data_IF_272547509229
#
_entry.id   IF_272547509229
#
_cell.length_a   1.000
_cell.length_b   1.000
_cell.length_c   1.000
_cell.angle_alpha   90.00
_cell.angle_beta   90.00
_cell.angle_gamma   90.00
#
_symmetry.space_group_name_H-M   'P 1'
#
loop_
_entity.id
_entity.type
_entity.pdbx_description
1 polymer ?
#
# COMPACT_ATOMS: atom_id res chain seq x y z
N UNK A 1 -19.69 -2.52 10.11
CA UNK A 1 -18.77 -3.28 9.16
C UNK A 1 -18.62 -4.64 9.39
N UNK A 2 -18.57 -5.55 8.55
CA UNK A 2 -18.21 -6.50 8.65
C UNK A 2 -16.94 -7.01 7.55
N UNK A 3 -16.06 -7.48 7.56
CA UNK A 3 -14.85 -8.31 6.78
C UNK A 3 -15.03 -9.47 5.97
N UNK A 4 -15.51 -9.64 5.18
CA UNK A 4 -16.26 -10.80 4.66
C UNK A 4 -14.77 -11.97 3.65
N UNK A 5 -13.52 -11.02 3.74
CA UNK A 5 -12.61 -11.94 3.23
C UNK A 5 -11.37 -10.99 3.44
N UNK A 6 -10.40 -11.89 3.06
CA UNK A 6 -8.85 -10.67 3.15
C UNK A 6 -8.14 -12.17 2.01
N UNK A 7 -6.96 -11.38 1.41
CA UNK A 7 -6.70 -12.07 0.43
C UNK A 7 -5.28 -11.50 0.15
N UNK A 8 -4.01 -12.08 -0.30
CA UNK A 8 -3.08 -11.41 -1.36
C UNK A 8 -3.59 -11.57 -2.62
N UNK A 9 -3.82 -10.32 -3.28
CA UNK A 9 -3.63 -10.54 -5.08
C UNK A 9 -3.19 -11.13 -5.62
N UNK A 10 -1.47 -10.11 -5.18
CA UNK A 10 -0.55 -10.30 -5.95
C UNK A 10 0.74 -10.10 -5.18
N UNK A 11 1.64 -11.14 -4.95
CA UNK A 11 2.96 -10.67 -4.31
C UNK A 11 4.31 -10.96 -5.08
N UNK A 12 5.49 -10.22 -4.93
CA UNK A 12 6.59 -10.62 -5.80
C UNK A 12 7.82 -10.17 -4.82
N UNK A 13 8.55 -10.76 -5.05
CA UNK A 13 10.07 -10.66 -4.05
C UNK A 13 11.38 -11.04 -4.60
N UNK A 14 12.35 -9.86 -5.01
CA UNK A 14 13.53 -10.21 -5.52
C UNK A 14 14.89 -10.05 -4.71
N UNK A 15 15.09 -11.16 -4.19
CA UNK A 15 16.53 -11.03 -3.39
C UNK A 15 17.62 -10.49 -4.18
N UNK A 16 17.83 -9.22 -4.81
CA UNK A 16 19.17 -8.85 -5.90
C UNK A 16 20.04 -8.68 -5.39
N UNK A 17 20.22 -8.66 -3.58
CA UNK A 17 21.70 -8.73 -2.81
C UNK A 17 22.17 -10.59 -3.51
N UNK A 18 21.56 -11.12 -3.03
CA UNK A 18 22.25 -12.97 -3.46
C UNK A 18 21.90 -12.92 -4.83
N UNK A 19 21.12 -12.32 -6.47
CA UNK A 19 21.73 -12.59 -6.85
C UNK A 19 22.78 -11.63 -7.61
N UNK A 20 23.26 -10.65 -7.10
CA UNK A 20 24.63 -10.39 -7.60
C UNK A 20 25.87 -10.48 -6.94
N UNK A 21 25.78 -11.81 -5.80
CA UNK A 21 26.96 -12.28 -5.23
C UNK A 21 27.69 -10.97 -3.82
N UNK A 22 26.95 -10.32 -3.88
CA UNK A 22 27.86 -9.11 -2.86
C UNK A 22 27.64 -9.78 -1.63
N UNK A 23 28.75 -9.62 -0.88
CA UNK A 23 28.82 -10.01 0.50
C UNK A 23 29.35 -9.26 1.54
N UNK A 24 29.07 -9.06 2.72
CA UNK A 24 29.06 -8.03 3.58
C UNK A 24 28.77 -7.27 4.48
N UNK A 25 28.57 -6.71 5.46
CA UNK A 25 27.67 -6.03 6.41
C UNK A 25 26.94 -4.56 5.47
N UNK A 26 25.56 -4.58 5.24
CA UNK A 26 24.63 -3.23 4.61
C UNK A 26 24.14 -3.10 5.53
N UNK A 27 24.17 -1.60 5.48
CA UNK A 27 23.27 -0.96 6.15
C UNK A 27 21.98 -0.44 5.32
N UNK A 28 20.71 -1.00 5.83
CA UNK A 28 19.80 -0.44 4.55
C UNK A 28 19.25 0.52 4.64
N UNK A 29 18.85 1.38 3.71
CA UNK A 29 17.47 2.32 3.61
C UNK A 29 16.25 1.63 3.14
N UNK A 30 15.49 1.58 3.76
CA UNK A 30 13.99 1.45 3.37
C UNK A 30 13.15 2.85 2.92
N UNK A 31 13.00 2.00 1.72
CA UNK A 31 11.50 3.20 1.48
C UNK A 31 10.14 2.51 1.33
N UNK A 32 9.38 3.17 1.45
CA UNK A 32 8.01 2.25 1.48
C UNK A 32 6.77 3.19 0.82
N UNK A 33 6.01 2.51 -0.43
CA UNK A 33 5.35 3.46 -1.08
C UNK A 33 3.56 2.66 -0.84
N UNK A 34 3.20 3.59 -0.37
CA UNK A 34 1.09 2.84 -0.03
C UNK A 34 0.61 3.57 -0.83
N UNK A 35 0.18 2.58 -1.70
CA UNK A 35 -1.33 2.93 -2.65
C UNK A 35 -2.81 2.60 -2.29
N UNK A 36 -3.90 3.17 -2.15
CA UNK A 36 -5.36 2.62 -1.97
C UNK A 36 -6.04 2.40 -2.92
N UNK A 37 -6.86 1.65 -3.33
CA UNK A 37 -8.12 1.17 -4.29
C UNK A 37 -9.01 0.86 -3.38
N UNK A 38 -10.42 1.30 -3.62
CA UNK A 38 -11.67 0.85 -3.62
C UNK A 38 -12.44 0.91 -4.81
N UNK A 39 -13.38 -0.32 -4.36
CA UNK A 39 -13.75 -0.60 -5.61
C UNK A 39 -15.42 -0.99 -5.19
N UNK A 40 -16.21 -0.74 -5.77
CA UNK A 40 -17.92 -1.09 -5.57
C UNK A 40 -18.24 -2.51 -6.16
N UNK A 41 -18.65 -3.54 -5.18
CA UNK A 41 -18.99 -4.90 -6.08
C UNK A 41 -20.54 -4.93 -6.37
N UNK A 42 -20.84 -6.19 -7.12
CA UNK A 42 -21.74 -6.10 -7.61
C UNK A 42 -22.44 -6.43 -6.71
N UNK A 43 -22.55 -7.43 -5.49
CA UNK A 43 -23.41 -7.03 -4.40
C UNK A 43 -23.64 -5.70 -3.90
N UNK A 44 -24.87 -5.63 -3.56
CA UNK A 44 -25.32 -4.09 -2.40
C UNK A 44 -24.66 -4.65 -0.99
N UNK A 45 -23.83 -3.07 -0.89
CA UNK A 45 -23.54 -2.77 0.59
C UNK A 45 -21.92 -3.69 0.63
N UNK A 46 -21.37 -3.92 -0.60
CA UNK A 46 -19.98 -4.95 -0.35
C UNK A 46 -19.11 -3.72 -1.23
N UNK A 47 -17.51 -3.71 -1.16
CA UNK A 47 -16.65 -3.14 -1.42
C UNK A 47 -15.25 -4.05 -1.15
N UNK A 48 -14.60 -3.79 -2.65
CA UNK A 48 -12.87 -4.53 -2.13
C UNK A 48 -12.27 -3.53 -2.06
N UNK A 49 -11.58 -2.97 -0.66
CA UNK A 49 -10.12 -2.29 -0.40
C UNK A 49 -8.91 -2.84 -0.74
N UNK A 50 -8.14 -2.47 -1.77
CA UNK A 50 -6.95 -2.82 -1.63
C UNK A 50 -5.45 -2.22 -1.06
N UNK A 51 -4.87 -2.64 -0.55
CA UNK A 51 -3.36 -1.88 -0.01
C UNK A 51 -2.39 -2.28 -1.28
N UNK A 52 -2.20 -1.95 -1.92
CA UNK A 52 -0.64 -1.83 -2.34
C UNK A 52 0.57 -1.40 -1.54
N UNK A 53 1.56 -2.07 -1.43
CA UNK A 53 3.02 -1.59 -1.13
C UNK A 53 4.29 -1.94 -2.02
N UNK A 54 4.56 -1.17 -2.15
CA UNK A 54 5.82 -1.15 -3.22
C UNK A 54 7.24 -0.64 -1.62
N UNK A 55 8.37 -2.01 -2.04
CA UNK A 55 9.11 -1.89 -0.72
C UNK A 55 10.50 -1.98 -1.25
N UNK A 56 11.83 -1.18 -1.26
CA UNK A 56 12.59 -1.04 -2.07
C UNK A 56 13.71 -0.81 -1.04
N UNK A 57 14.50 -1.92 -0.53
CA UNK A 57 15.74 -1.78 0.28
C UNK A 57 17.12 -1.24 -0.92
N UNK A 58 17.74 -0.27 -0.50
CA UNK A 58 18.93 0.27 -0.87
C UNK A 58 20.22 0.49 0.36
N UNK A 59 21.52 0.04 -0.32
CA UNK A 59 22.50 0.06 0.96
C UNK A 59 22.63 1.45 0.98
N UNK A 60 22.81 1.98 1.99
CA UNK A 60 23.19 3.46 2.24
C UNK A 60 24.77 3.50 1.75
N UNK A 61 25.44 2.87 1.84
CA UNK A 61 26.89 3.35 1.27
C UNK A 61 26.93 3.51 -0.18
N UNK A 62 25.93 2.77 -0.99
CA UNK A 62 26.58 2.35 -2.57
C UNK A 62 25.03 2.78 -3.18
N UNK A 63 24.07 2.95 -2.75
CA UNK A 63 22.91 2.88 -3.35
C UNK A 63 22.05 1.62 -4.13
N UNK A 64 22.99 0.66 -4.00
CA UNK A 64 22.48 -0.58 -4.94
C UNK A 64 21.13 -1.12 -4.04
N UNK A 65 20.18 -1.76 -4.97
CA UNK A 65 19.25 -2.23 -4.77
C UNK A 65 19.57 -3.88 -3.62
N UNK A 66 18.76 -3.94 -3.00
CA UNK A 66 19.05 -5.06 -2.22
C UNK A 66 18.27 -5.99 -2.14
N UNK A 67 16.88 -5.59 -2.20
CA UNK A 67 15.66 -6.47 -2.54
C UNK A 67 14.59 -5.38 -2.89
N UNK A 68 13.51 -5.80 -4.14
CA UNK A 68 12.18 -5.46 -3.94
C UNK A 68 11.15 -6.51 -3.40
N UNK A 69 10.01 -5.42 -3.31
CA UNK A 69 9.06 -6.41 -2.68
C UNK A 69 7.44 -5.32 -3.14
N UNK A 70 6.86 -6.28 -3.57
CA UNK A 70 5.48 -5.35 -4.13
C UNK A 70 4.11 -6.70 -3.37
N UNK A 71 3.35 -6.08 -2.65
CA UNK A 71 2.37 -6.62 -2.62
C UNK A 71 1.02 -5.92 -2.68
N UNK A 72 -0.13 -7.11 -3.13
CA UNK A 72 -1.25 -6.21 -3.67
C UNK A 72 -2.14 -6.59 -2.12
N UNK A 73 -2.43 -6.40 -1.66
CA UNK A 73 -3.56 -7.02 -0.24
C UNK A 73 -4.35 -6.39 -0.34
N UNK A 74 -5.85 -7.39 -0.28
CA UNK A 74 -7.02 -6.85 -0.41
C UNK A 74 -8.09 -7.04 0.46
N UNK A 75 -8.86 -6.62 0.77
CA UNK A 75 -10.45 -6.83 1.71
C UNK A 75 -11.73 -6.79 1.01
N UNK A 76 -12.37 -7.90 1.32
CA UNK A 76 -13.36 -7.36 0.84
C UNK A 76 -14.82 -7.21 2.34
N UNK A 77 -15.25 -5.96 2.39
CA UNK A 77 -15.97 -5.40 3.12
C UNK A 77 -17.41 -5.00 3.02
N UNK A 78 -18.44 -5.49 3.90
CA UNK A 78 -19.88 -5.53 3.92
C UNK A 78 -19.94 -4.15 4.66
N UNK A 79 -20.28 -3.05 4.35
CA UNK A 79 -20.46 -1.70 5.03
C UNK A 79 -22.01 -1.22 4.77
N UNK A 80 -22.67 -1.11 5.96
CA UNK A 80 -23.97 -0.60 5.89
C UNK A 80 -24.48 0.16 7.07
N UNK A 81 -24.82 1.14 6.87
CA UNK A 81 -25.70 2.90 7.22
C UNK A 81 -24.32 3.82 7.61
N UNK A 82 -23.46 3.89 6.36
CA UNK A 82 -22.70 4.84 6.65
C UNK A 82 -23.15 5.87 5.41
N UNK A 83 -23.54 7.48 5.67
CA UNK A 83 -23.78 8.21 5.00
C UNK A 83 -23.05 8.22 3.85
N UNK A 84 -23.50 8.86 2.53
CA UNK A 84 -22.77 8.58 1.34
C UNK A 84 -21.20 9.20 1.35
N UNK A 85 -21.68 10.10 1.53
CA UNK A 85 -21.09 11.60 1.79
C UNK A 85 -19.45 11.26 2.26
N UNK A 86 -19.47 10.23 3.32
CA UNK A 86 -18.72 9.45 4.50
C UNK A 86 -18.18 8.37 4.24
N UNK A 87 -18.82 7.63 3.12
CA UNK A 87 -18.34 6.93 2.29
C UNK A 87 -16.91 6.38 1.84
N UNK A 88 -16.43 7.32 0.91
CA UNK A 88 -15.21 7.36 0.35
C UNK A 88 -14.08 7.45 1.34
N UNK A 89 -14.29 8.48 2.57
CA UNK A 89 -13.11 8.36 3.54
C UNK A 89 -13.29 6.80 4.65
N UNK A 90 -14.35 6.63 4.54
CA UNK A 90 -14.42 5.63 5.21
C UNK A 90 -13.99 4.29 4.47
N UNK A 91 -14.35 4.50 3.67
CA UNK A 91 -13.55 2.98 2.62
C UNK A 91 -11.86 3.17 2.36
N UNK A 92 -11.36 4.45 2.50
CA UNK A 92 -10.12 4.59 2.32
C UNK A 92 -8.91 5.13 3.90
N UNK A 93 -9.74 5.12 4.73
CA UNK A 93 -8.90 5.14 6.03
C UNK A 93 -9.32 3.98 7.04
N UNK A 94 -10.42 3.23 7.37
CA UNK A 94 -10.72 2.42 7.94
C UNK A 94 -10.80 0.97 7.70
N UNK A 95 -11.09 0.95 6.42
CA UNK A 95 -10.75 -0.23 6.03
C UNK A 95 -9.36 -0.93 5.73
N UNK A 96 -8.65 0.27 5.41
CA UNK A 96 -7.08 -0.16 5.08
C UNK A 96 -6.87 -0.43 6.64
N UNK A 97 -7.01 -0.07 7.51
CA UNK A 97 -6.47 0.01 9.14
C UNK A 97 -7.02 -1.08 9.60
N UNK A 98 -7.67 -1.87 8.91
CA UNK A 98 -8.68 -3.53 9.59
C UNK A 98 -7.48 -4.23 8.95
N UNK A 99 -7.23 -4.32 7.26
CA UNK A 99 -6.40 -5.26 6.72
C UNK A 99 -4.76 -5.09 7.36
N UNK A 100 -4.25 -4.05 7.24
CA UNK A 100 -3.10 -3.20 7.52
C UNK A 100 -2.39 -4.13 8.14
N UNK A 101 -2.37 -4.96 9.74
CA UNK A 101 -1.64 -6.15 10.68
C UNK A 101 -1.03 -7.05 9.33
N UNK A 102 -2.12 -7.58 8.98
CA UNK A 102 -2.02 -8.63 8.28
C UNK A 102 -0.97 -8.42 6.98
N UNK A 103 -1.36 -7.71 6.14
CA UNK A 103 -0.25 -7.35 5.31
C UNK A 103 1.01 -6.99 5.48
N UNK A 104 0.96 -6.28 6.89
CA UNK A 104 2.79 -6.39 7.88
C UNK A 104 3.19 -7.16 8.17
N UNK A 105 2.38 -8.45 8.65
CA UNK A 105 2.95 -9.50 8.44
C UNK A 105 3.63 -10.73 8.35
N UNK A 106 2.80 -10.26 6.39
CA UNK A 106 3.29 -11.14 5.47
C UNK A 106 4.45 -10.30 4.73
N UNK A 107 4.92 -9.12 5.31
CA UNK A 107 5.91 -8.36 4.89
C UNK A 107 6.96 -9.15 5.27
N UNK A 108 7.16 -9.40 6.69
CA UNK A 108 8.32 -9.25 8.02
C UNK A 108 7.86 -10.65 7.53
N UNK A 109 7.42 -11.80 7.24
CA UNK A 109 7.93 -13.57 6.99
C UNK A 109 8.21 -13.22 5.66
N UNK A 110 7.99 -12.63 4.05
CA UNK A 110 8.86 -12.59 3.46
C UNK A 110 9.99 -12.19 3.38
N UNK A 111 10.30 -10.97 4.09
CA UNK A 111 11.70 -10.53 3.74
C UNK A 111 13.00 -11.54 4.82
N UNK A 112 11.78 -11.97 5.85
CA UNK A 112 12.79 -13.33 6.59
C UNK A 112 13.41 -14.48 5.85
N UNK A 113 12.32 -14.66 5.43
CA UNK A 113 12.29 -16.13 4.45
C UNK A 113 13.03 -16.05 3.40
N UNK A 114 13.28 -14.46 2.79
CA UNK A 114 14.16 -13.99 1.39
C UNK A 114 15.90 -13.93 2.02
N UNK A 115 15.68 -14.08 3.53
CA UNK A 115 17.43 -13.99 3.77
C UNK A 115 17.60 -12.65 4.50
N UNK A 116 16.79 -11.80 4.86
CA UNK A 116 16.85 -10.55 5.11
C UNK A 116 16.34 -10.61 6.57
N UNK A 117 16.96 -9.53 7.46
CA UNK A 117 16.38 -9.44 8.71
C UNK A 117 14.42 -9.16 8.88
N UNK A 118 13.60 -9.68 9.70
CA UNK A 118 12.37 -9.72 8.96
C UNK A 118 12.19 -7.84 9.44
N UNK A 119 11.58 -7.56 8.20
CA UNK A 119 11.14 -5.86 8.21
C UNK A 119 9.71 -5.66 8.88
N UNK A 120 9.76 -5.15 9.94
CA UNK A 120 8.21 -4.89 10.78
C UNK A 120 8.01 -3.25 10.00
N UNK A 121 6.70 -2.54 9.07
CA UNK A 121 6.41 -1.45 9.11
C UNK A 121 5.92 -1.12 10.25
N UNK A 122 6.30 0.36 10.14
CA UNK A 122 5.89 0.88 11.24
C UNK A 122 4.33 1.48 10.87
N UNK A 123 3.56 1.34 11.74
CA UNK A 123 2.41 1.96 11.62
C UNK A 123 2.05 3.53 10.34
N UNK A 124 0.80 3.57 9.92
CA UNK A 124 0.52 4.06 8.49
C UNK A 124 -0.22 4.66 8.90
N UNK A 125 -0.43 6.42 8.79
CA UNK A 125 -1.75 7.08 9.10
C UNK A 125 -2.16 7.00 7.83
N UNK A 126 -3.16 6.55 7.75
CA UNK A 126 -4.16 6.38 6.89
C UNK A 126 -4.91 7.68 6.45
N UNK A 127 -5.52 8.39 7.55
CA UNK A 127 -6.35 9.80 7.29
C UNK A 127 -4.96 11.13 6.78
N UNK A 128 -3.33 10.96 7.02
CA UNK A 128 -2.66 11.93 6.60
C UNK A 128 -2.23 11.50 4.72
N UNK A 129 -2.77 10.05 4.56
CA UNK A 129 -2.36 9.33 3.10
C UNK A 129 -3.47 10.32 2.30
N UNK A 130 -4.96 9.61 2.87
CA UNK A 130 -6.24 10.32 2.70
C UNK A 130 -6.21 11.66 2.17
N UNK A 131 -5.66 12.13 3.05
CA UNK A 131 -5.86 14.08 2.89
C UNK A 131 -5.20 14.66 1.65
N UNK A 132 -3.60 14.07 1.38
CA UNK A 132 -2.76 13.98 0.34
C UNK A 132 -3.05 13.46 -0.90
N UNK A 133 -3.91 12.52 -0.89
CA UNK A 133 -4.25 12.05 -2.02
C UNK A 133 -5.66 12.78 -2.75
N UNK A 134 -6.54 13.46 -1.72
CA UNK A 134 -7.48 14.16 -2.35
C UNK A 134 -6.45 15.61 -2.46
N UNK A 135 -5.55 16.40 -1.75
CA UNK A 135 -5.37 17.16 -2.37
C UNK A 135 -4.26 17.41 -3.44
N UNK A 136 -3.67 16.84 -3.87
CA UNK A 136 -3.51 15.73 -5.13
C UNK A 136 -4.36 15.88 -6.49
N UNK A 137 -5.37 15.46 -5.84
CA UNK A 137 -6.56 14.89 -7.06
C UNK A 137 -6.70 16.33 -7.52
N UNK A 138 -7.35 17.27 -6.59
CA UNK A 138 -7.64 18.58 -6.47
C UNK A 138 -6.75 19.37 -7.27
N UNK A 139 -5.47 19.37 -6.73
CA UNK A 139 -4.13 20.23 -7.48
C UNK A 139 -4.24 19.15 -9.43
N UNK A 140 -4.43 18.18 -9.06
CA UNK A 140 -4.31 18.00 -11.05
C UNK A 140 -5.84 18.18 -11.49
N UNK A 141 -7.00 18.12 -11.17
CA UNK A 141 -8.13 19.10 -11.82
C UNK A 141 -7.83 20.58 -11.82
N UNK A 142 -7.39 21.42 -11.06
CA UNK A 142 -6.99 23.07 -11.66
C UNK A 142 -5.80 22.69 -12.02
N UNK A 143 -5.05 22.25 -12.34
CA UNK A 143 -4.44 22.38 -13.77
C UNK A 143 -4.53 21.62 -14.84
N UNK A 144 -5.64 21.58 -14.50
CA UNK A 144 -6.05 20.57 -16.33
C UNK A 144 -6.99 22.02 -16.81
N UNK A 145 -7.85 22.27 -15.40
CA UNK A 145 -8.71 23.31 -15.78
C UNK A 145 -8.30 24.56 -16.28
N UNK A 146 -6.77 24.80 -15.92
CA UNK A 146 -6.59 26.07 -16.38
C UNK A 146 -5.34 25.52 -17.82
N UNK A 147 -5.22 24.19 -18.38
CA UNK A 147 -4.17 23.62 -19.26
C UNK A 147 -5.49 23.89 -20.67
N UNK A 148 -6.83 23.92 -20.16
CA UNK A 148 -7.95 23.96 -21.08
C UNK A 148 -7.92 25.67 -22.09
N UNK A 149 -7.55 25.50 -23.37
CA UNK A 149 -7.63 26.73 -23.76
C UNK A 149 -8.90 26.85 -23.87
N UNK A 150 -9.44 28.18 -23.78
CA UNK A 150 -11.17 28.93 -23.30
C UNK A 150 -11.38 28.96 -25.16
N UNK A 151 -12.53 27.93 -25.53
CA UNK A 151 -12.43 28.07 -27.09
C UNK A 151 -13.49 29.29 -27.29
#
# INVERSE_FOLDING_TARGET
MNVLAQYVRDLSFENILSQKGTTGEVQPDIQVEVNLDAKKRQQDNQFEVALKLKITSKSKATSDVLFLLEMDYAGVFQIENVPEDQLHPYLLIECPRMIFPFARRIVSDVTRDGGFPPLNLETIDFVALYRNEIMRRQAAQQAQAKATPDA
#
